data_IF_580676385374
#
_entry.id   IF_580676385374
#
_cell.length_a   1.000
_cell.length_b   1.000
_cell.length_c   1.000
_cell.angle_alpha   90.00
_cell.angle_beta   90.00
_cell.angle_gamma   90.00
#
_symmetry.space_group_name_H-M   'P 1'
#
loop_
_entity.id
_entity.type
_entity.pdbx_description
1 polymer ?
#
# COMPACT_ATOMS: atom_id res chain seq x y z
N UNK A 1 12.81 0.48 -9.98
CA UNK A 1 13.83 1.45 -8.46
C UNK A 1 13.29 2.31 -7.61
N UNK A 2 13.26 2.84 -6.72
CA UNK A 2 13.00 3.84 -5.65
C UNK A 2 13.91 4.30 -5.03
N UNK A 3 14.28 5.60 -5.28
CA UNK A 3 15.47 6.68 -5.03
C UNK A 3 15.20 7.44 -4.05
N UNK A 4 15.57 7.33 -2.74
CA UNK A 4 15.27 8.50 -1.47
C UNK A 4 16.75 9.53 -1.17
N UNK A 5 16.86 10.69 -1.56
CA UNK A 5 17.81 11.39 -1.23
C UNK A 5 17.19 12.62 -0.08
N UNK A 6 17.88 12.72 0.88
CA UNK A 6 18.22 13.41 2.15
C UNK A 6 16.66 13.85 2.47
N UNK A 7 15.57 12.85 2.58
CA UNK A 7 14.98 13.17 2.86
C UNK A 7 13.94 13.23 4.37
N UNK A 8 13.77 14.55 4.60
CA UNK A 8 13.20 15.17 6.04
C UNK A 8 11.74 15.28 6.04
N UNK A 9 10.98 15.21 7.44
CA UNK A 9 9.86 15.54 7.65
C UNK A 9 9.95 16.19 8.88
N UNK A 10 9.15 17.23 8.68
CA UNK A 10 8.62 17.97 9.99
C UNK A 10 7.33 18.43 10.21
N UNK A 11 6.76 18.35 11.64
CA UNK A 11 5.68 18.61 11.43
C UNK A 11 5.20 19.26 12.89
N UNK A 12 4.27 20.47 13.04
CA UNK A 12 4.02 21.42 14.33
C UNK A 12 5.73 21.56 14.90
N UNK A 13 6.66 22.05 14.06
CA UNK A 13 7.61 22.22 14.69
C UNK A 13 8.44 20.94 15.14
N UNK A 14 8.16 20.14 15.50
CA UNK A 14 9.05 18.59 16.05
C UNK A 14 9.28 18.14 14.19
N UNK A 15 10.76 17.52 14.51
CA UNK A 15 11.30 16.77 13.14
C UNK A 15 10.60 15.09 13.85
N UNK A 16 10.14 14.88 12.73
CA UNK A 16 10.11 13.34 12.82
C UNK A 16 11.19 12.56 12.41
N UNK A 17 11.65 13.00 11.19
CA UNK A 17 12.74 12.04 10.75
C UNK A 17 13.90 12.79 10.16
N UNK A 18 15.33 13.02 9.74
CA UNK A 18 15.98 13.79 8.60
C UNK A 18 16.75 13.36 8.29
N UNK A 19 17.17 13.39 6.61
CA UNK A 19 18.09 13.00 6.09
C UNK A 19 18.48 11.84 5.92
N UNK A 20 16.99 11.32 5.45
CA UNK A 20 16.76 10.04 5.18
C UNK A 20 16.90 9.34 3.98
N UNK A 21 18.16 8.18 3.25
CA UNK A 21 18.44 8.14 2.65
C UNK A 21 18.48 7.01 2.00
N UNK A 22 17.90 6.36 1.36
CA UNK A 22 17.32 4.75 1.01
C UNK A 22 17.56 4.23 -0.80
N UNK A 23 17.94 3.37 -0.97
CA UNK A 23 17.33 2.80 -2.47
C UNK A 23 17.02 1.57 -2.69
N UNK A 24 15.49 1.41 -3.30
CA UNK A 24 14.91 0.35 -3.27
C UNK A 24 15.13 -0.59 -4.66
N UNK A 25 15.61 -1.32 -4.92
CA UNK A 25 15.70 -2.12 -6.66
C UNK A 25 14.64 -3.29 -6.74
N UNK A 26 14.84 -3.60 -7.70
CA UNK A 26 13.66 -4.96 -8.32
C UNK A 26 13.88 -5.81 -7.75
N UNK A 27 13.39 -6.84 -6.83
CA UNK A 27 13.44 -7.94 -5.95
C UNK A 27 14.04 -7.87 -4.95
N UNK A 28 14.10 -6.70 -4.39
CA UNK A 28 14.94 -6.57 -2.75
C UNK A 28 13.85 -6.27 -2.35
N UNK A 29 13.79 -6.23 -1.12
CA UNK A 29 13.03 -6.08 0.24
C UNK A 29 13.51 -4.95 1.25
N UNK A 30 13.07 -4.08 1.85
CA UNK A 30 13.60 -3.27 3.02
C UNK A 30 12.37 -3.46 4.10
N UNK A 31 13.26 -3.93 5.14
CA UNK A 31 12.67 -3.74 6.36
C UNK A 31 12.89 -2.93 7.36
N UNK A 32 11.69 -1.67 7.63
CA UNK A 32 11.55 -0.43 8.22
C UNK A 32 11.27 -1.28 9.72
N UNK A 33 12.32 -1.13 10.19
CA UNK A 33 12.34 -1.16 12.32
C UNK A 33 12.54 -0.30 13.00
N UNK A 34 11.68 -0.35 14.27
CA UNK A 34 11.81 0.77 15.29
C UNK A 34 10.40 0.91 16.09
N UNK A 35 10.49 1.48 17.18
CA UNK A 35 9.73 2.06 17.92
C UNK A 35 8.34 2.47 17.53
N UNK A 36 6.96 2.18 18.22
CA UNK A 36 6.09 3.20 18.63
C UNK A 36 6.33 5.22 18.04
N UNK A 37 5.84 5.73 17.00
CA UNK A 37 5.95 7.08 16.68
C UNK A 37 7.35 7.06 16.38
N UNK A 38 8.61 6.63 15.87
CA UNK A 38 9.43 6.07 15.46
C UNK A 38 9.58 7.26 14.18
N UNK A 39 8.14 7.18 13.18
CA UNK A 39 7.47 7.62 12.31
C UNK A 39 8.09 7.20 10.89
N UNK A 40 8.12 5.17 11.08
CA UNK A 40 7.76 4.63 10.05
C UNK A 40 6.45 4.88 9.14
N UNK A 41 5.63 4.87 9.53
CA UNK A 41 4.09 5.32 9.00
C UNK A 41 4.10 6.64 7.79
N UNK A 42 5.02 7.61 8.92
CA UNK A 42 4.98 8.76 7.74
C UNK A 42 5.69 8.33 6.91
N UNK A 43 6.86 8.03 6.97
CA UNK A 43 8.09 7.40 5.94
C UNK A 43 7.39 6.89 4.40
N UNK A 44 6.66 6.53 4.99
CA UNK A 44 5.81 5.02 4.21
C UNK A 44 5.04 5.88 3.34
N UNK A 45 4.34 7.06 3.73
CA UNK A 45 3.73 7.65 3.41
C UNK A 45 3.85 8.98 2.42
N UNK A 46 4.85 9.52 2.74
CA UNK A 46 6.05 10.13 2.04
C UNK A 46 6.62 9.77 0.93
N UNK A 47 7.28 8.26 1.08
CA UNK A 47 7.56 7.45 -0.17
C UNK A 47 5.99 7.15 -1.14
N UNK A 48 4.80 7.64 -0.65
CA UNK A 48 3.73 7.28 -1.58
C UNK A 48 3.54 8.63 -1.72
N UNK A 49 3.89 9.81 -1.96
CA UNK A 49 3.62 10.85 -2.09
C UNK A 49 2.17 11.89 -1.49
N UNK A 50 1.67 10.82 -0.36
CA UNK A 50 0.88 11.06 0.47
C UNK A 50 0.79 12.34 1.71
N UNK A 51 1.98 12.50 1.91
CA UNK A 51 2.93 13.72 2.70
C UNK A 51 3.87 14.36 1.89
N UNK A 52 3.87 15.71 2.24
CA UNK A 52 5.00 16.19 1.47
C UNK A 52 6.24 16.65 2.58
N UNK A 53 7.46 15.87 1.66
CA UNK A 53 8.59 16.17 2.45
C UNK A 53 9.20 17.83 2.87
N UNK A 54 9.89 17.89 3.74
CA UNK A 54 9.88 19.36 4.41
C UNK A 54 11.37 19.61 4.17
N UNK A 55 12.35 18.85 2.98
CA UNK A 55 13.16 18.58 2.55
C UNK A 55 13.56 17.17 1.62
N UNK A 56 14.68 17.40 0.96
CA UNK A 56 15.21 16.25 -0.01
C UNK A 56 14.05 15.92 -1.35
N UNK A 57 14.13 14.66 -1.73
CA UNK A 57 13.63 14.17 -3.15
C UNK A 57 13.03 13.13 -3.05
N UNK A 58 12.29 12.33 -3.93
CA UNK A 58 12.07 10.94 -3.80
C UNK A 58 12.11 10.86 -5.25
N UNK A 59 12.46 9.83 -6.27
CA UNK A 59 12.77 9.17 -7.08
C UNK A 59 12.45 7.96 -7.73
N UNK A 60 11.50 7.86 -8.73
CA UNK A 60 10.74 6.74 -9.32
C UNK A 60 11.17 6.67 -10.74
N UNK A 61 12.11 5.58 -10.67
CA UNK A 61 12.25 5.31 -11.82
C UNK A 61 13.51 6.56 -12.70
N UNK A 62 14.39 6.70 -11.78
CA UNK A 62 14.84 7.86 -12.29
C UNK A 62 14.60 9.22 -12.55
N UNK A 63 13.22 9.30 -12.42
CA UNK A 63 12.39 10.51 -12.49
C UNK A 63 11.95 10.44 -11.27
N UNK A 64 11.76 12.30 -10.94
CA UNK A 64 11.08 12.87 -9.80
C UNK A 64 9.89 12.31 -9.36
N UNK A 65 9.76 11.85 -8.27
CA UNK A 65 7.92 11.34 -7.52
C UNK A 65 7.38 11.94 -8.22
N UNK A 66 7.50 13.57 -7.28
CA UNK A 66 6.34 14.35 -7.68
C UNK A 66 5.90 15.07 -9.48
N UNK A 67 6.57 14.56 -10.20
CA UNK A 67 6.28 14.30 -12.03
C UNK A 67 6.02 13.31 -12.64
N UNK A 68 5.85 12.36 -11.83
CA UNK A 68 5.23 10.90 -12.38
C UNK A 68 4.92 10.33 -11.86
N UNK A 69 3.53 10.66 -10.85
CA UNK A 69 2.59 10.29 -9.89
C UNK A 69 1.70 9.25 -10.81
N UNK A 70 1.09 9.43 -11.87
CA UNK A 70 0.44 8.31 -12.82
C UNK A 70 1.16 7.30 -12.72
N UNK A 71 2.29 7.01 -13.51
CA UNK A 71 3.10 5.87 -13.61
C UNK A 71 3.25 5.79 -12.49
N UNK A 72 3.81 6.14 -11.52
CA UNK A 72 4.01 5.29 -10.30
C UNK A 72 3.14 4.46 -9.68
N UNK A 73 2.02 5.30 -9.22
CA UNK A 73 0.64 4.42 -9.04
C UNK A 73 0.05 3.43 -9.68
N UNK A 74 0.09 3.25 -11.15
CA UNK A 74 -0.12 1.78 -11.59
C UNK A 74 0.79 0.93 -11.10
N UNK A 75 2.17 1.55 -10.80
CA UNK A 75 3.03 0.14 -10.29
C UNK A 75 3.31 -0.35 -8.46
N UNK A 76 2.27 0.48 -8.02
CA UNK A 76 2.41 0.61 -6.47
C UNK A 76 1.18 -0.26 -5.96
N UNK A 77 1.01 -0.72 -4.96
CA UNK A 77 0.30 -1.43 -4.00
C UNK A 77 0.63 -0.98 -2.57
N UNK A 78 -0.50 -0.17 -2.25
CA UNK A 78 -0.59 0.35 -0.28
C UNK A 78 -1.20 -0.50 0.21
N UNK A 79 -0.87 -1.68 1.15
CA UNK A 79 -1.87 -1.89 1.93
C UNK A 79 -1.45 -1.66 3.49
N UNK A 80 -2.50 -0.52 3.96
CA UNK A 80 -2.27 0.21 4.95
C UNK A 80 -3.06 -0.85 6.38
N UNK A 81 -2.31 -0.10 7.54
CA UNK A 81 -3.37 -1.16 8.93
C UNK A 81 -4.86 -1.26 9.10
N UNK A 82 -5.34 -0.09 8.36
CA UNK A 82 -6.55 0.19 8.27
C UNK A 82 -7.39 -0.82 7.03
N UNK A 83 -8.30 -1.49 7.16
CA UNK A 83 -9.01 -1.98 5.55
C UNK A 83 -9.62 -0.98 4.85
N UNK A 84 -9.23 -1.27 3.27
CA UNK A 84 -9.95 -0.68 2.79
C UNK A 84 -11.29 -1.33 1.86
N UNK A 85 -11.36 -2.66 2.65
CA UNK A 85 -12.50 -3.16 2.42
C UNK A 85 -13.71 -3.02 3.30
N UNK A 86 -14.77 -2.77 2.19
CA UNK A 86 -16.15 -1.77 2.61
C UNK A 86 -16.62 -3.26 3.51
N UNK A 87 -16.71 -3.17 5.19
CA UNK A 87 -16.85 -4.12 6.36
C UNK A 87 -18.40 -4.42 6.04
N UNK A 88 -19.27 -3.55 5.43
CA UNK A 88 -21.07 -4.35 5.28
C UNK A 88 -21.13 -5.22 4.37
N UNK A 89 -20.32 -5.49 3.49
CA UNK A 89 -20.51 -6.05 2.14
C UNK A 89 -19.97 -7.37 2.35
N UNK A 90 -20.24 -8.28 1.48
CA UNK A 90 -19.50 -9.91 1.22
C UNK A 90 -18.19 -9.41 0.84
N UNK A 91 -17.35 -10.84 0.98
CA UNK A 91 -15.67 -10.83 -0.15
C UNK A 91 -16.41 -10.58 -1.21
N UNK A 92 -17.42 -11.66 -1.77
CA UNK A 92 -17.52 -11.36 -3.28
C UNK A 92 -18.21 -9.86 -3.83
N UNK A 93 -19.12 -9.21 -3.01
CA UNK A 93 -19.63 -7.88 -3.37
C UNK A 93 -18.11 -6.42 -3.30
N UNK A 94 -17.37 -7.16 -2.52
CA UNK A 94 -15.90 -6.26 -2.42
C UNK A 94 -15.09 -6.09 -3.73
N UNK A 95 -14.87 -7.56 -3.76
CA UNK A 95 -14.03 -8.38 -5.03
C UNK A 95 -14.81 -7.52 -6.67
N UNK A 96 -16.56 -7.88 -6.33
CA UNK A 96 -17.28 -7.09 -7.72
C UNK A 96 -16.91 -5.66 -7.65
N UNK A 97 -16.60 -4.74 -6.63
CA UNK A 97 -16.31 -3.39 -6.55
C UNK A 97 -14.79 -3.45 -6.81
N UNK A 98 -14.25 -3.68 -6.26
CA UNK A 98 -12.38 -3.10 -6.92
C UNK A 98 -12.42 -3.56 -8.23
N UNK A 99 -12.99 -4.77 -9.08
CA UNK A 99 -12.66 -5.40 -10.68
C UNK A 99 -13.70 -3.91 -10.98
N UNK A 100 -14.58 -3.01 -11.15
CA UNK A 100 -14.72 -2.11 -10.57
C UNK A 100 -13.98 -1.15 -11.36
N UNK A 101 -13.89 -0.76 -10.10
CA UNK A 101 -13.06 0.73 -9.68
C UNK A 101 -11.04 0.81 -10.26
N UNK A 102 -10.96 -0.78 -9.96
CA UNK A 102 -9.55 -0.34 -10.91
C UNK A 102 -9.38 -0.95 -12.14
N UNK A 103 -10.67 -1.19 -12.86
CA UNK A 103 -10.83 -1.70 -14.42
C UNK A 103 -10.02 -2.67 -14.71
N UNK A 104 -10.15 -3.52 -13.87
CA UNK A 104 -9.24 -5.13 -13.39
C UNK A 104 -9.54 -5.77 -14.93
N UNK A 105 -8.87 -6.75 -15.43
CA UNK A 105 -9.40 -7.46 -16.53
C UNK A 105 -9.06 -9.09 -16.28
N UNK A 106 -8.70 -9.17 -14.92
CA UNK A 106 -8.48 -10.27 -13.83
C UNK A 106 -9.55 -11.29 -14.55
N UNK A 107 -9.36 -12.45 -14.97
CA UNK A 107 -10.53 -13.51 -14.69
C UNK A 107 -11.09 -13.93 -14.23
N UNK A 108 -12.20 -14.17 -13.55
CA UNK A 108 -13.19 -15.05 -12.53
C UNK A 108 -12.31 -16.14 -12.35
N UNK A 109 -11.38 -16.93 -12.84
CA UNK A 109 -10.15 -18.23 -12.94
C UNK A 109 -9.68 -17.81 -12.06
N UNK A 110 -8.87 -16.89 -12.11
CA UNK A 110 -7.44 -16.12 -11.68
C UNK A 110 -8.30 -15.62 -10.14
N UNK A 111 -9.17 -15.01 -10.24
CA UNK A 111 -9.83 -14.55 -8.68
C UNK A 111 -10.19 -15.54 -8.03
N UNK A 112 -10.90 -16.56 -8.74
CA UNK A 112 -10.94 -17.95 -7.88
C UNK A 112 -9.42 -18.79 -7.28
N UNK A 113 -8.52 -18.74 -8.07
CA UNK A 113 -7.02 -19.31 -7.90
C UNK A 113 -6.18 -18.45 -6.23
N UNK A 114 -6.42 -17.58 -6.52
CA UNK A 114 -6.07 -16.19 -5.41
C UNK A 114 -6.83 -16.71 -4.04
N UNK A 115 -8.25 -16.86 -4.27
CA UNK A 115 -8.83 -17.02 -3.17
C UNK A 115 -8.42 -18.37 -2.79
N UNK A 116 -8.68 -19.67 -3.17
CA UNK A 116 -7.98 -20.70 -2.34
C UNK A 116 -6.76 -20.59 -1.55
N UNK A 117 -5.96 -19.85 -2.97
CA UNK A 117 -4.16 -19.82 -2.67
C UNK A 117 -4.27 -18.73 -1.34
N UNK A 118 -5.22 -18.27 -0.94
CA UNK A 118 -5.36 -17.51 0.47
C UNK A 118 -6.27 -17.81 1.44
N UNK A 119 -6.99 -19.25 1.01
CA UNK A 119 -7.83 -19.73 2.18
C UNK A 119 -9.47 -18.61 2.14
N UNK A 120 -9.53 -17.63 1.23
CA UNK A 120 -10.59 -17.11 1.49
C UNK A 120 -11.88 -17.21 0.40
N UNK A 121 -11.56 -18.45 -0.50
CA UNK A 121 -12.92 -18.82 -1.00
C UNK A 121 -14.21 -19.50 -0.43
N UNK A 122 -13.75 -20.03 1.17
CA UNK A 122 -15.25 -20.80 1.96
C UNK A 122 -15.85 -19.40 2.56
N UNK A 123 -15.37 -17.79 2.37
CA UNK A 123 -15.80 -16.91 2.63
C UNK A 123 -16.21 -15.84 1.88
N UNK A 124 -16.79 -16.40 0.93
CA UNK A 124 -17.33 -15.36 0.01
C UNK A 124 -18.86 -14.79 0.28
N UNK A 125 -19.98 -15.23 0.27
CA UNK A 125 -20.97 -14.82 1.05
C UNK A 125 -21.36 -13.99 2.57
N UNK A 126 -19.86 -14.15 3.02
CA UNK A 126 -19.69 -13.74 4.31
C UNK A 126 -19.25 -12.10 4.33
N UNK A 127 -19.90 -11.51 5.14
CA UNK A 127 -19.86 -10.01 5.08
C UNK A 127 -17.96 -9.49 5.52
N UNK A 128 -17.49 -8.68 5.15
CA UNK A 128 -16.30 -8.65 5.84
C UNK A 128 -16.29 -7.83 7.03
N UNK A 129 -17.15 -7.49 7.87
CA UNK A 129 -17.23 -7.49 9.14
C UNK A 129 -16.91 -8.75 10.00
N UNK A 130 -17.42 -9.95 9.88
CA UNK A 130 -16.99 -11.11 10.08
C UNK A 130 -16.17 -11.64 10.54
N UNK A 131 -15.57 -11.22 9.14
CA UNK A 131 -13.80 -11.56 8.99
C UNK A 131 -13.16 -11.02 10.23
N UNK A 132 -11.87 -12.31 10.06
CA UNK A 132 -10.61 -12.11 11.62
C UNK A 132 -9.85 -10.72 11.03
N UNK A 133 -8.84 -10.43 11.67
CA UNK A 133 -8.04 -9.32 11.03
C UNK A 133 -6.97 -9.49 9.84
N UNK A 134 -6.45 -11.00 10.16
CA UNK A 134 -5.93 -11.73 9.06
C UNK A 134 -6.47 -11.75 8.02
N UNK A 135 -7.81 -12.39 8.07
CA UNK A 135 -8.84 -12.87 6.62
C UNK A 135 -8.98 -11.62 5.83
N UNK A 136 -9.36 -10.56 6.69
CA UNK A 136 -9.54 -9.21 5.81
C UNK A 136 -8.52 -8.59 5.72
N UNK A 137 -6.96 -8.72 5.87
CA UNK A 137 -6.18 -8.45 5.54
C UNK A 137 -5.31 -9.18 4.07
N UNK A 138 -5.72 -10.40 4.00
CA UNK A 138 -5.67 -11.16 3.35
C UNK A 138 -6.56 -11.04 1.49
N UNK A 139 -7.73 -10.10 2.02
CA UNK A 139 -8.65 -10.08 0.98
C UNK A 139 -8.37 -8.88 0.39
N UNK A 140 -7.32 -8.04 1.30
CA UNK A 140 -6.18 -6.78 -0.08
C UNK A 140 -5.49 -6.65 -0.27
N UNK A 141 -5.05 -8.17 -0.87
CA UNK A 141 -4.14 -8.55 -2.00
C UNK A 141 -4.52 -9.39 -3.12
N UNK A 142 -5.88 -9.22 -3.41
CA UNK A 142 -6.98 -9.15 -4.54
C UNK A 142 -6.51 -7.93 -5.20
#
# INVERSE_FOLDING_TARGET
MILVKDLSIERSNKKIFENVNLSLGSGKIILLKGKNGSGKTTLLKALLNLIEPSSGAIYWKGKLLKKNLYSFFNHVTFIADRTSSLRKLSVQENIKIWKKIFLSNISNSQVENILKTLNLHIYLDQKVNSLSFGETKKLEFL
#
